data_IF_499687082236
#
_entry.id   IF_499687082236
#
_cell.length_a   1.000
_cell.length_b   1.000
_cell.length_c   1.000
_cell.angle_alpha   90.00
_cell.angle_beta   90.00
_cell.angle_gamma   90.00
#
_symmetry.space_group_name_H-M   'P 1'
#
loop_
_entity.id
_entity.type
_entity.pdbx_description
1 polymer ?
#
# COMPACT_ATOMS: atom_id res chain seq x y z
N UNK A 1 -3.55 -24.64 2.76
CA UNK A 1 -4.23 -25.98 2.00
C UNK A 1 -3.41 -26.66 1.10
N UNK A 2 -2.60 -25.88 -0.06
CA UNK A 2 -1.67 -26.04 -0.95
C UNK A 2 -0.28 -26.76 0.00
N UNK A 3 0.30 -25.97 0.44
CA UNK A 3 1.37 -26.25 1.37
C UNK A 3 1.17 -27.37 2.23
N UNK A 4 -0.36 -27.09 3.32
CA UNK A 4 -0.26 -28.58 3.97
C UNK A 4 -0.10 -29.60 2.91
N UNK A 5 -0.47 -30.08 1.73
CA UNK A 5 -0.98 -30.63 1.13
C UNK A 5 0.88 -31.36 0.55
N UNK A 6 1.78 -30.22 0.32
CA UNK A 6 3.01 -30.88 -0.12
C UNK A 6 3.35 -30.98 1.29
N UNK A 7 3.63 -29.97 2.38
CA UNK A 7 4.14 -30.71 3.58
C UNK A 7 3.73 -32.12 3.95
N UNK A 8 2.83 -32.77 3.47
CA UNK A 8 2.72 -34.50 3.83
C UNK A 8 2.81 -35.19 2.54
N UNK A 9 2.86 -34.85 1.66
CA UNK A 9 3.42 -35.14 0.23
C UNK A 9 3.54 -37.18 0.57
N UNK A 10 4.58 -37.07 1.29
CA UNK A 10 4.94 -38.41 1.63
C UNK A 10 3.98 -39.45 2.61
N UNK A 11 3.60 -38.39 3.90
CA UNK A 11 2.12 -39.01 4.27
C UNK A 11 1.32 -39.48 3.80
N UNK A 12 0.48 -38.79 2.86
CA UNK A 12 -0.67 -38.81 2.00
C UNK A 12 -0.60 -40.17 1.14
N UNK A 13 0.98 -39.97 -0.04
CA UNK A 13 1.18 -41.08 -0.23
C UNK A 13 1.11 -42.65 0.58
N UNK A 14 2.29 -42.62 1.50
CA UNK A 14 2.14 -43.77 1.92
C UNK A 14 0.91 -44.54 2.41
N UNK A 15 -0.45 -43.39 3.14
CA UNK A 15 -1.99 -43.61 3.56
C UNK A 15 -2.49 -44.22 2.19
N UNK A 16 -2.30 -43.13 1.16
CA UNK A 16 -3.10 -43.84 0.30
C UNK A 16 -2.51 -45.02 -0.62
N UNK A 17 -1.26 -45.54 -0.47
CA UNK A 17 -1.00 -47.19 -0.95
C UNK A 17 -0.75 -48.16 0.26
N UNK A 18 -1.36 -47.34 1.43
CA UNK A 18 -1.73 -48.66 2.50
C UNK A 18 -3.04 -49.14 2.41
N UNK A 19 -4.03 -48.00 1.62
CA UNK A 19 -5.60 -48.31 1.91
C UNK A 19 -5.77 -49.00 0.61
N UNK A 20 -6.65 -49.83 0.13
CA UNK A 20 -7.24 -51.56 -0.79
C UNK A 20 -8.25 -50.25 -0.93
N UNK A 21 -8.96 -49.69 -0.26
CA UNK A 21 -10.31 -48.64 -0.64
C UNK A 21 -10.14 -48.19 -2.33
N UNK A 22 -10.81 -48.55 -2.90
CA UNK A 22 -11.25 -47.92 -4.20
C UNK A 22 -11.93 -46.21 -4.30
N UNK A 23 -12.50 -45.97 -3.03
CA UNK A 23 -12.89 -44.83 -2.98
C UNK A 23 -11.37 -43.96 -2.03
N UNK A 24 -10.48 -44.44 -1.87
CA UNK A 24 -9.22 -43.72 -1.22
C UNK A 24 -8.52 -43.60 -2.52
N UNK A 25 -8.21 -44.36 -3.67
CA UNK A 25 -7.38 -44.74 -4.57
C UNK A 25 -7.14 -43.78 -5.30
N UNK A 26 -8.61 -43.22 -5.73
CA UNK A 26 -9.46 -42.42 -7.22
C UNK A 26 -8.58 -41.19 -6.73
N UNK A 27 -7.75 -40.44 -5.53
CA UNK A 27 -7.60 -39.18 -5.37
C UNK A 27 -5.86 -39.47 -5.31
N UNK A 28 -5.47 -40.89 -5.58
CA UNK A 28 -3.86 -41.04 -6.21
C UNK A 28 -3.37 -39.50 -6.69
N UNK A 29 -2.66 -38.98 -6.82
CA UNK A 29 -1.60 -38.31 -7.24
C UNK A 29 -1.04 -38.47 -8.12
N UNK A 30 -0.71 -37.98 -9.68
CA UNK A 30 0.48 -38.64 -10.37
C UNK A 30 1.25 -37.53 -10.16
N UNK A 31 2.94 -37.62 -10.27
CA UNK A 31 4.13 -36.98 -10.58
C UNK A 31 4.04 -35.70 -10.96
N UNK A 32 2.91 -35.58 -12.04
CA UNK A 32 2.89 -34.52 -12.60
C UNK A 32 1.84 -33.44 -11.95
N UNK A 33 0.78 -34.72 -11.30
CA UNK A 33 -0.01 -32.96 -10.32
C UNK A 33 0.60 -32.94 -9.14
N UNK A 34 1.72 -33.90 -8.56
CA UNK A 34 2.08 -33.21 -7.69
C UNK A 34 3.08 -32.07 -7.81
N UNK A 35 3.88 -32.36 -9.52
CA UNK A 35 4.38 -30.78 -9.84
C UNK A 35 3.94 -29.43 -10.40
N UNK A 36 2.36 -29.84 -10.59
CA UNK A 36 1.29 -28.66 -10.91
C UNK A 36 0.83 -28.20 -9.70
N UNK A 37 1.13 -29.10 -8.42
CA UNK A 37 0.39 -28.34 -7.17
C UNK A 37 2.09 -27.62 -6.75
N UNK A 38 2.95 -27.68 -6.89
CA UNK A 38 4.26 -27.24 -6.76
C UNK A 38 4.01 -25.34 -7.60
N UNK A 39 3.61 -25.91 -8.95
CA UNK A 39 3.84 -24.44 -9.49
C UNK A 39 2.23 -23.95 -9.39
N UNK A 40 1.50 -24.42 -8.27
CA UNK A 40 0.41 -23.77 -8.09
C UNK A 40 0.78 -22.71 -6.46
N UNK A 41 1.27 -23.20 -6.11
CA UNK A 41 1.62 -22.85 -4.67
C UNK A 41 2.60 -21.25 -4.97
N UNK A 42 3.43 -21.26 -6.26
CA UNK A 42 4.21 -20.55 -6.50
C UNK A 42 4.11 -19.48 -7.12
N UNK A 43 2.39 -19.76 -7.81
CA UNK A 43 1.42 -18.60 -8.32
C UNK A 43 0.99 -18.11 -7.14
N UNK A 44 0.22 -18.88 -6.28
CA UNK A 44 -0.49 -18.30 -5.58
C UNK A 44 0.40 -17.93 -4.23
N UNK A 45 1.59 -17.59 -3.89
CA UNK A 45 2.52 -17.52 -3.22
C UNK A 45 1.97 -15.83 -3.86
N UNK A 46 2.24 -14.81 -4.54
CA UNK A 46 2.06 -13.68 -5.55
C UNK A 46 0.75 -12.75 -4.51
N UNK A 47 -0.33 -13.47 -4.97
CA UNK A 47 -1.62 -12.47 -4.43
C UNK A 47 -1.57 -13.04 -3.02
N UNK A 48 -1.01 -13.83 -2.12
CA UNK A 48 -0.70 -14.20 -0.66
C UNK A 48 -0.05 -12.92 -0.20
N UNK A 49 1.31 -12.94 -0.71
CA UNK A 49 1.65 -11.68 -0.36
C UNK A 49 1.24 -10.07 -0.53
N UNK A 50 0.54 -9.84 -1.51
CA UNK A 50 -0.16 -8.78 -2.20
C UNK A 50 -1.34 -8.38 -0.71
N UNK A 51 -2.48 -9.64 -0.64
CA UNK A 51 -3.13 -9.64 0.82
C UNK A 51 -2.34 -9.36 1.39
N UNK A 52 -1.31 -10.28 2.23
CA UNK A 52 -0.68 -9.84 3.62
C UNK A 52 -0.29 -8.72 3.72
N UNK A 53 0.49 -7.87 2.57
CA UNK A 53 0.55 -6.16 2.40
C UNK A 53 -0.67 -5.78 2.66
N UNK A 54 -1.45 -5.76 2.36
CA UNK A 54 -3.03 -4.30 2.45
C UNK A 54 -3.77 -4.98 3.17
N UNK A 55 -4.38 -6.21 4.29
CA UNK A 55 -4.40 -6.24 5.30
C UNK A 55 -4.01 -5.74 6.62
N UNK A 56 -3.26 -5.06 6.52
CA UNK A 56 -2.57 -4.60 7.94
C UNK A 56 -3.46 -3.67 8.33
N UNK A 57 -4.00 -4.28 10.12
CA UNK A 57 -5.34 -3.55 10.38
C UNK A 57 -5.27 -2.34 11.22
N UNK A 58 -3.78 -1.70 10.98
CA UNK A 58 -3.12 -0.52 12.25
C UNK A 58 -2.93 0.57 11.42
N UNK A 59 -2.61 0.45 10.19
CA UNK A 59 -1.67 1.24 9.51
C UNK A 59 -3.01 1.60 8.05
N UNK A 60 -2.95 3.47 7.49
CA UNK A 60 -4.02 2.59 5.98
C UNK A 60 -2.86 2.36 5.28
N UNK A 61 -3.83 1.12 4.57
CA UNK A 61 -3.16 0.64 3.38
C UNK A 61 -3.46 0.88 2.21
N UNK A 62 -4.45 1.72 1.98
CA UNK A 62 -4.94 1.88 0.54
C UNK A 62 -3.68 3.09 0.01
N UNK A 63 -3.08 3.35 0.15
CA UNK A 63 -1.58 4.06 -0.59
C UNK A 63 -0.86 3.14 -0.67
N UNK A 64 -0.86 1.80 -0.35
CA UNK A 64 -0.24 0.39 -1.50
C UNK A 64 -0.55 0.02 -2.46
N UNK A 65 -1.88 0.16 -2.22
CA UNK A 65 -2.72 -0.48 -3.19
C UNK A 65 -2.16 -0.55 -4.61
N UNK A 66 -2.27 0.50 -5.11
CA UNK A 66 -1.25 0.98 -6.61
C UNK A 66 -0.46 0.07 -6.65
N UNK A 67 0.78 0.58 -5.86
CA UNK A 67 1.89 -0.04 -6.01
C UNK A 67 2.26 -1.85 -5.99
N UNK A 68 1.20 -2.04 -4.82
CA UNK A 68 0.92 -3.34 -5.09
C UNK A 68 0.42 -4.06 -6.32
N UNK A 69 -0.50 -3.72 -6.87
CA UNK A 69 -1.23 -3.93 -8.21
C UNK A 69 -0.21 -4.08 -9.20
N UNK A 70 0.73 -3.34 -9.61
CA UNK A 70 1.69 -3.00 -10.48
C UNK A 70 3.06 -4.16 -10.25
N UNK A 71 3.00 -3.78 -8.74
CA UNK A 71 4.26 -4.95 -8.61
C UNK A 71 3.74 -6.85 -8.31
N UNK A 72 2.08 -6.89 -8.42
CA UNK A 72 1.86 -8.11 -8.71
C UNK A 72 1.39 -8.52 -9.75
N UNK A 73 1.26 -7.87 -11.22
CA UNK A 73 0.93 -7.69 -12.41
C UNK A 73 2.79 -8.37 -12.79
N UNK A 74 3.71 -7.71 -12.34
CA UNK A 74 5.13 -7.57 -12.61
C UNK A 74 5.93 -9.08 -11.99
N UNK A 75 5.23 -9.06 -10.76
CA UNK A 75 5.77 -10.79 -10.29
C UNK A 75 5.12 -12.03 -11.56
N UNK A 76 4.06 -11.59 -11.65
CA UNK A 76 2.84 -12.84 -12.65
C UNK A 76 3.69 -12.64 -14.09
N UNK A 77 3.66 -11.84 -14.88
CA UNK A 77 4.90 -11.49 -16.11
C UNK A 77 5.87 -12.61 -15.75
N UNK A 78 6.78 -11.91 -14.91
CA UNK A 78 7.93 -12.90 -14.95
C UNK A 78 7.83 -14.39 -14.48
N UNK A 79 7.28 -14.77 -13.56
CA UNK A 79 6.44 -16.19 -13.64
C UNK A 79 6.14 -17.08 -14.94
N UNK A 80 5.13 -15.95 -15.58
CA UNK A 80 5.10 -16.74 -17.18
C UNK A 80 6.52 -17.32 -18.00
N UNK A 81 7.33 -16.52 -17.89
CA UNK A 81 8.67 -16.39 -18.59
C UNK A 81 9.13 -18.30 -18.05
N UNK A 82 9.48 -18.08 -16.57
CA UNK A 82 9.71 -18.88 -15.64
C UNK A 82 9.32 -20.42 -16.26
N UNK A 83 7.80 -20.34 -15.80
CA UNK A 83 6.97 -21.45 -16.47
C UNK A 83 5.52 -21.52 -17.02
N UNK A 84 6.65 -21.60 -18.12
CA UNK A 84 5.74 -21.23 -19.58
C UNK A 84 4.28 -21.76 -19.56
N UNK A 85 4.03 -23.13 -18.76
CA UNK A 85 3.23 -24.06 -18.97
C UNK A 85 1.83 -23.92 -18.06
N UNK A 86 2.02 -22.44 -17.11
CA UNK A 86 0.84 -22.52 -16.18
C UNK A 86 0.87 -20.42 -17.15
N UNK A 87 1.04 -20.61 -18.16
CA UNK A 87 0.75 -19.01 -18.74
C UNK A 87 -0.54 -18.62 -19.05
N UNK A 88 -1.39 -19.63 -19.19
CA UNK A 88 -2.85 -19.70 -19.61
C UNK A 88 -3.51 -19.49 -18.23
N UNK A 89 -2.99 -19.75 -17.24
CA UNK A 89 -3.48 -19.69 -15.59
C UNK A 89 -3.17 -18.26 -15.12
N UNK A 90 -2.23 -18.03 -15.16
CA UNK A 90 -1.51 -16.73 -14.66
C UNK A 90 -2.03 -15.57 -15.88
N UNK A 91 -1.96 -15.73 -17.40
CA UNK A 91 -3.13 -14.51 -18.28
C UNK A 91 -4.78 -14.54 -17.54
N UNK A 92 -5.27 -15.59 -17.01
CA UNK A 92 -6.76 -15.22 -16.78
C UNK A 92 -6.64 -14.54 -15.30
N UNK A 93 -5.51 -14.73 -14.51
CA UNK A 93 -4.90 -13.98 -13.52
C UNK A 93 -4.57 -12.54 -13.77
N UNK A 94 -4.13 -11.77 -14.55
CA UNK A 94 -3.97 -10.89 -15.06
C UNK A 94 -4.96 -9.99 -15.82
N UNK A 95 -5.85 -10.76 -16.66
CA UNK A 95 -7.07 -10.26 -16.72
C UNK A 95 -8.04 -9.91 -15.89
N UNK A 96 -7.84 -10.51 -14.87
CA UNK A 96 -9.17 -9.92 -13.79
C UNK A 96 -8.35 -8.85 -12.69
N UNK A 97 -6.99 -8.71 -12.93
CA UNK A 97 -6.53 -7.63 -12.00
C UNK A 97 -6.00 -6.49 -13.01
N UNK A 98 -5.95 -6.68 -13.97
CA UNK A 98 -6.26 -4.93 -14.69
C UNK A 98 -7.49 -4.44 -14.85
N UNK A 99 -8.48 -5.85 -14.85
CA UNK A 99 -10.16 -5.09 -14.53
C UNK A 99 -10.21 -4.13 -12.86
N UNK A 100 -9.43 -4.60 -11.82
CA UNK A 100 -9.30 -3.96 -10.69
C UNK A 100 -8.44 -2.91 -10.48
N UNK A 101 -7.07 -2.84 -11.37
CA UNK A 101 -6.82 -1.71 -11.39
C UNK A 101 -7.07 -0.52 -12.04
N UNK A 102 -7.70 -0.75 -13.01
CA UNK A 102 -8.57 0.66 -13.94
C UNK A 102 -9.81 0.90 -12.82
N UNK A 103 -10.41 0.60 -12.52
CA UNK A 103 -11.45 0.67 -10.95
C UNK A 103 -10.75 1.74 -10.00
N UNK A 104 -8.97 1.02 -10.06
CA UNK A 104 -8.78 2.44 -8.91
C UNK A 104 -8.12 3.58 -9.81
N UNK A 105 -7.97 4.04 -10.93
CA UNK A 105 -8.21 5.21 -11.60
C UNK A 105 -9.48 6.09 -11.66
N UNK A 106 -10.68 5.56 -11.54
CA UNK A 106 -11.43 6.27 -10.85
C UNK A 106 -11.68 6.79 -10.25
N UNK A 107 -11.29 5.96 -8.99
CA UNK A 107 -11.34 6.51 -7.90
C UNK A 107 -9.91 7.09 -7.21
N UNK A 108 -10.75 8.55 -6.90
CA UNK A 108 -9.65 9.75 -6.38
C UNK A 108 -8.83 8.99 -5.11
N UNK A 109 -9.59 8.36 -4.28
CA UNK A 109 -9.13 7.79 -3.36
C UNK A 109 -7.33 7.56 -2.80
N UNK A 110 -7.52 6.60 -4.20
CA UNK A 110 -5.85 5.86 -4.08
C UNK A 110 -4.93 7.02 -4.26
N UNK A 111 -4.51 7.46 -4.92
CA UNK A 111 -4.17 8.92 -5.28
C UNK A 111 -3.76 9.85 -4.02
N UNK A 112 -4.87 10.34 -3.11
CA UNK A 112 -5.15 11.25 -2.28
C UNK A 112 -4.75 10.59 -1.27
N UNK A 113 -4.71 9.19 -0.81
CA UNK A 113 -4.11 8.87 0.31
C UNK A 113 -2.63 8.43 0.01
N UNK A 114 -2.24 8.15 -1.07
CA UNK A 114 -0.55 8.33 -1.40
C UNK A 114 -0.15 9.25 -1.28
N UNK A 115 -0.68 10.47 -1.61
CA UNK A 115 -0.36 11.98 -1.62
C UNK A 115 -0.04 12.59 0.24
N UNK A 116 -1.30 12.04 0.82
CA UNK A 116 -1.69 12.33 2.09
C UNK A 116 -0.31 11.52 3.06
N UNK A 117 0.16 10.18 2.69
CA UNK A 117 1.57 9.68 3.07
C UNK A 117 2.56 10.71 3.31
N UNK A 118 3.43 10.81 3.95
CA UNK A 118 4.38 11.52 4.21
C UNK A 118 5.46 11.09 3.63
N UNK A 119 6.02 9.42 3.80
CA UNK A 119 6.91 8.42 3.40
C UNK A 119 6.76 8.43 1.48
N UNK A 120 5.58 8.08 1.10
CA UNK A 120 5.75 8.16 -0.28
C UNK A 120 5.23 9.14 -1.22
N UNK A 121 4.08 10.35 -0.70
CA UNK A 121 3.82 11.75 -1.13
C UNK A 121 3.84 11.48 -2.94
N UNK A 122 4.63 12.09 -3.74
CA UNK A 122 4.53 12.17 -4.93
C UNK A 122 5.60 10.82 -5.51
N UNK A 123 6.41 10.35 -4.81
CA UNK A 123 7.49 9.39 -5.45
C UNK A 123 7.35 8.31 -6.25
N UNK A 124 6.39 7.76 -5.62
CA UNK A 124 5.68 7.31 -7.21
C UNK A 124 5.07 7.38 -7.99
N UNK A 125 3.91 8.32 -7.75
CA UNK A 125 3.65 9.26 -8.83
C UNK A 125 4.76 9.78 -10.19
N UNK A 126 5.59 10.23 -9.44
CA UNK A 126 6.98 11.10 -10.05
C UNK A 126 7.33 9.84 -11.03
N UNK A 127 7.60 8.40 -10.46
CA UNK A 127 8.24 7.57 -10.88
C UNK A 127 6.91 6.49 -12.22
N UNK A 128 6.15 6.31 -11.96
CA UNK A 128 5.22 5.52 -12.65
C UNK A 128 3.83 6.03 -13.68
N UNK A 129 3.81 7.55 -12.74
CA UNK A 129 2.73 8.20 -13.56
C UNK A 129 3.16 9.78 -13.86
N UNK A 130 4.31 10.14 -14.56
CA UNK A 130 4.92 11.77 -14.92
C UNK A 130 3.87 12.43 -15.48
N UNK A 131 3.35 11.79 -17.27
CA UNK A 131 2.30 12.96 -17.45
C UNK A 131 0.87 13.08 -16.47
N UNK A 132 0.59 12.27 -15.66
CA UNK A 132 -0.69 13.16 -14.58
C UNK A 132 -0.18 13.54 -13.53
N UNK A 133 1.24 14.13 -13.35
CA UNK A 133 1.19 14.58 -11.88
C UNK A 133 0.52 15.99 -11.84
N UNK A 134 0.83 17.08 -12.98
CA UNK A 134 -0.07 17.89 -13.09
C UNK A 134 -1.46 17.55 -12.69
N UNK A 135 -1.99 16.70 -13.37
CA UNK A 135 -3.29 16.49 -12.93
C UNK A 135 -3.61 16.03 -11.73
N UNK A 136 -2.50 15.28 -10.93
CA UNK A 136 -3.14 14.50 -9.96
C UNK A 136 -2.98 15.67 -8.27
N UNK A 137 -2.05 16.64 -8.62
CA UNK A 137 -1.80 17.87 -7.53
C UNK A 137 -3.02 18.88 -7.71
N UNK A 138 -3.37 19.07 -8.99
CA UNK A 138 -4.14 19.61 -8.76
C UNK A 138 -5.53 19.56 -8.48
N UNK A 139 -6.36 17.86 -8.53
CA UNK A 139 -7.21 17.13 -7.90
C UNK A 139 -6.99 17.30 -6.25
N UNK A 140 -5.46 17.08 -5.81
CA UNK A 140 -5.04 17.12 -3.80
C UNK A 140 -5.74 18.84 -3.74
N UNK A 141 -5.01 19.93 -4.33
CA UNK A 141 -5.43 21.24 -4.17
C UNK A 141 -6.68 21.52 -4.02
N UNK A 142 -7.57 21.24 -4.94
CA UNK A 142 -9.11 21.25 -5.04
C UNK A 142 -9.77 20.41 -3.95
N UNK A 143 -9.38 19.25 -3.45
CA UNK A 143 -9.72 18.50 -2.80
C UNK A 143 -9.46 19.17 -0.94
N UNK A 144 -8.52 19.07 -0.93
CA UNK A 144 -7.96 20.76 0.52
C UNK A 144 -8.49 21.65 0.12
N UNK A 145 -9.13 22.30 -0.95
CA UNK A 145 -9.83 23.44 -0.68
C UNK A 145 -10.93 24.02 0.21
N UNK A 146 -11.81 23.35 0.35
CA UNK A 146 -13.02 23.27 1.42
C UNK A 146 -12.83 23.57 2.81
N UNK A 147 -11.44 22.40 3.18
CA UNK A 147 -11.26 22.01 4.35
C UNK A 147 -10.31 23.30 4.47
N UNK A 148 -9.55 24.08 3.80
CA UNK A 148 -8.63 24.95 3.87
C UNK A 148 -9.56 26.43 4.19
N UNK A 149 -10.73 26.58 3.36
CA UNK A 149 -11.52 27.52 3.58
C UNK A 149 -11.58 27.54 5.08
N UNK A 150 -12.20 26.46 5.52
CA UNK A 150 -13.39 26.38 6.82
C UNK A 150 -12.64 26.14 7.88
N UNK A 151 -10.80 26.05 8.02
CA UNK A 151 -9.76 26.75 8.98
C UNK A 151 -9.72 27.95 9.02
N UNK A 152 -9.70 28.66 7.30
CA UNK A 152 -9.06 29.96 7.54
C UNK A 152 -10.75 30.93 8.13
N UNK A 153 -11.87 30.61 7.59
CA UNK A 153 -13.34 31.35 8.17
C UNK A 153 -13.44 31.07 9.27
N UNK A 154 -13.44 30.08 9.87
CA UNK A 154 -13.62 29.68 11.59
C UNK A 154 -12.38 30.12 12.44
N UNK A 155 -10.90 30.20 11.98
CA UNK A 155 -10.18 31.46 12.88
C UNK A 155 -10.42 32.75 12.57
N UNK A 156 -11.42 33.04 13.18
CA UNK A 156 -11.05 34.76 14.11
C UNK A 156 -10.19 34.39 15.16
N UNK A 157 -9.43 35.49 15.27
CA UNK A 157 -8.15 35.54 16.10
C UNK A 157 -8.08 34.44 17.55
N UNK A 158 -7.49 33.24 17.39
CA UNK A 158 -7.31 32.72 18.65
C UNK A 158 -7.53 33.47 20.04
N UNK A 159 -8.51 33.00 20.76
CA UNK A 159 -8.61 33.77 22.22
C UNK A 159 -7.24 33.20 23.12
N UNK A 160 -6.36 33.39 23.48
CA UNK A 160 -5.58 33.25 24.23
C UNK A 160 -5.99 32.36 25.64
N UNK A 161 -5.42 31.00 24.97
CA UNK A 161 -5.84 30.46 26.39
C UNK A 161 -5.06 30.58 27.31
N UNK A 162 -5.12 31.11 28.52
CA UNK A 162 -3.88 31.38 29.68
C UNK A 162 -3.61 30.50 29.75
N UNK A 163 -2.13 30.55 29.49
CA UNK A 163 -1.34 29.52 29.87
C UNK A 163 -0.61 29.32 31.05
N UNK A 164 -0.56 27.74 31.18
CA UNK A 164 -0.29 26.96 32.44
C UNK A 164 0.68 27.26 33.19
N UNK A 165 1.13 27.18 34.27
CA UNK A 165 2.60 27.44 35.24
C UNK A 165 3.55 25.88 34.70
N UNK A 166 2.99 24.74 34.17
CA UNK A 166 3.37 23.46 33.88
C UNK A 166 4.40 23.85 32.39
N UNK A 167 3.18 24.55 31.54
CA UNK A 167 3.57 24.77 30.14
C UNK A 167 5.11 25.57 29.67
N UNK A 168 4.99 27.10 31.03
CA UNK A 168 5.78 27.50 31.09
C UNK A 168 7.49 26.81 31.21
N UNK A 169 7.25 25.91 32.48
CA UNK A 169 8.38 25.31 32.75
C UNK A 169 9.13 24.19 31.68
N UNK A 170 8.21 23.60 31.25
CA UNK A 170 8.40 22.85 29.95
C UNK A 170 8.92 23.27 28.47
N UNK A 171 8.54 24.98 28.55
CA UNK A 171 9.04 25.59 27.43
C UNK A 171 10.67 26.16 27.91
N UNK A 172 10.91 26.18 29.21
CA UNK A 172 12.20 26.65 29.78
C UNK A 172 13.27 25.35 29.80
N UNK A 173 12.34 24.36 30.25
CA UNK A 173 13.25 23.21 30.36
C UNK A 173 13.97 22.75 28.58
N UNK A 174 12.94 22.90 27.73
CA UNK A 174 13.49 22.41 26.15
C UNK A 174 14.30 23.98 25.51
N UNK A 175 14.15 25.23 26.35
CA UNK A 175 15.53 25.99 25.82
C UNK A 175 16.56 25.53 26.89
N UNK A 176 16.87 24.88 27.52
CA UNK A 176 18.12 24.44 28.08
C UNK A 176 18.48 23.90 27.37
N UNK A 177 18.14 22.39 27.01
CA UNK A 177 18.55 21.28 26.37
C UNK A 177 18.13 21.63 25.05
N UNK A 178 18.52 22.87 24.38
CA UNK A 178 18.81 22.94 22.59
C UNK A 178 17.37 22.23 21.91
N UNK A 179 16.50 21.86 22.56
CA UNK A 179 14.94 21.31 22.03
C UNK A 179 14.30 21.95 21.43
N UNK A 180 14.59 23.20 21.21
CA UNK A 180 13.27 23.77 20.62
C UNK A 180 13.08 23.89 19.59
N UNK A 181 11.80 22.53 19.32
CA UNK A 181 10.98 22.79 18.38
C UNK A 181 10.36 23.64 17.80
N UNK A 182 11.16 24.09 16.61
CA UNK A 182 10.80 25.73 15.73
C UNK A 182 9.17 25.59 16.09
N UNK A 183 8.85 26.76 16.62
CA UNK A 183 7.25 27.27 17.37
C UNK A 183 7.71 28.03 15.90
N UNK A 184 6.63 27.28 14.50
CA UNK A 184 6.19 28.05 13.52
C UNK A 184 5.75 29.20 13.90
N UNK A 185 6.78 29.92 13.45
CA UNK A 185 6.61 31.64 13.78
C UNK A 185 5.41 31.55 12.68
N UNK A 186 4.30 32.81 12.65
CA UNK A 186 3.38 33.11 12.07
C UNK A 186 3.58 33.51 10.92
N UNK A 187 4.39 32.67 9.70
CA UNK A 187 5.15 33.39 8.87
C UNK A 187 4.24 33.12 7.55
N UNK A 188 3.57 34.14 6.95
CA UNK A 188 2.88 34.56 6.02
C UNK A 188 1.95 33.58 5.19
N UNK A 189 1.06 34.10 4.57
CA UNK A 189 0.30 33.93 4.52
C UNK A 189 0.70 33.49 3.11
N UNK A 190 1.21 32.20 2.93
CA UNK A 190 1.71 32.16 1.58
C UNK A 190 0.34 30.97 0.65
N UNK A 191 -0.23 31.12 -0.84
CA UNK A 191 -1.42 30.18 -1.12
C UNK A 191 -1.52 29.02 -0.50
N UNK A 192 -2.32 28.04 -0.41
CA UNK A 192 -3.21 26.71 -0.41
C UNK A 192 -1.70 25.90 -1.14
N UNK A 193 -1.72 25.85 -2.68
CA UNK A 193 -0.84 25.72 -3.39
C UNK A 193 0.87 25.67 -3.03
N UNK A 194 1.05 27.11 -2.24
CA UNK A 194 2.68 27.06 -1.40
C UNK A 194 2.86 26.70 -0.46
N UNK A 195 1.68 25.88 0.29
CA UNK A 195 1.92 25.06 1.61
C UNK A 195 2.07 23.48 1.20
N UNK A 196 0.70 23.51 0.09
CA UNK A 196 0.96 22.04 -0.71
C UNK A 196 2.24 21.76 -1.22
N UNK A 197 2.45 22.86 -2.01
CA UNK A 197 4.24 22.89 -2.56
C UNK A 197 5.31 22.39 -1.62
N UNK A 198 5.84 23.37 -0.46
CA UNK A 198 6.22 22.79 0.61
C UNK A 198 6.13 21.48 1.09
N UNK A 199 5.30 21.25 1.55
CA UNK A 199 4.82 19.85 1.75
C UNK A 199 5.27 18.36 1.00
N UNK A 200 4.79 18.50 -0.11
CA UNK A 200 5.55 17.30 -1.12
C UNK A 200 6.63 17.87 -2.13
N UNK A 201 7.70 18.80 -1.39
CA UNK A 201 9.03 18.83 -1.34
C UNK A 201 9.89 18.45 -0.29
N UNK A 202 9.47 18.56 0.69
CA UNK A 202 9.71 18.63 2.02
C UNK A 202 10.17 16.71 1.93
N UNK A 203 11.63 16.63 1.89
CA UNK A 203 11.74 14.82 1.96
C UNK A 203 11.80 14.27 3.89
N UNK A 204 12.12 15.75 4.66
CA UNK A 204 11.99 15.25 6.11
C UNK A 204 10.69 14.96 6.79
N UNK A 205 10.46 13.35 6.96
CA UNK A 205 9.85 13.00 8.25
C UNK A 205 10.26 11.52 7.96
N UNK A 206 11.08 10.74 8.77
CA UNK A 206 11.57 9.62 8.96
C UNK A 206 13.24 9.70 8.98
N UNK A 207 13.86 10.69 9.60
CA UNK A 207 14.88 9.73 10.49
C UNK A 207 14.95 8.83 11.71
#
# INVERSE_FOLDING_TARGET
MIERVLELEEGIKEFVEQNESEEIQKYKLSDLEWIALKCFKTILAVPHAFQQKLSHEMTPTLCYALPSFEGMMKAWENLKIDHPDTTNVIQAGLDKLEVYRDYTDIVPAYLLSMMINPSMKLKWIRKNLPTQLSRIKRLFIAELRPYYNNIVTNNSPIKQRSRTAHEIAEEEANAILGLDTETLSPGHAGSLEDKVEAYLLDPTYFQ
#
